data_IF_957885301243
#
_entry.id   IF_957885301243
#
_cell.length_a   1.000
_cell.length_b   1.000
_cell.length_c   1.000
_cell.angle_alpha   90.00
_cell.angle_beta   90.00
_cell.angle_gamma   90.00
#
_symmetry.space_group_name_H-M   'P 1'
#
loop_
_entity.id
_entity.type
_entity.pdbx_description
1 polymer ?
#
# COMPACT_ATOMS: atom_id res chain seq x y z
N UNK A 1 -10.78 -29.25 -15.07
CA UNK A 1 -9.51 -29.02 -15.22
C UNK A 1 -9.15 -28.01 -14.35
N UNK A 2 -7.93 -28.49 -13.08
CA UNK A 2 -8.29 -28.01 -11.51
C UNK A 2 -6.71 -27.65 -11.15
N UNK A 3 -5.90 -27.31 -12.59
CA UNK A 3 -4.51 -27.05 -12.28
C UNK A 3 -4.04 -25.40 -12.87
N UNK A 4 -5.14 -24.42 -13.91
CA UNK A 4 -5.07 -22.85 -13.96
C UNK A 4 -5.57 -22.31 -12.82
N UNK A 5 -6.63 -23.08 -11.98
CA UNK A 5 -7.17 -22.55 -10.71
C UNK A 5 -6.14 -22.05 -10.15
N UNK A 6 -5.48 -22.90 -9.49
CA UNK A 6 -4.55 -23.01 -8.45
C UNK A 6 -3.36 -21.53 -9.10
N UNK A 7 -2.87 -22.04 -10.23
CA UNK A 7 -1.74 -20.96 -10.60
C UNK A 7 -2.59 -19.40 -10.43
N UNK A 8 -3.64 -19.27 -11.18
CA UNK A 8 -4.52 -17.86 -11.03
C UNK A 8 -4.23 -17.10 -10.09
N UNK A 9 -4.99 -18.33 -8.58
CA UNK A 9 -4.38 -17.78 -7.02
C UNK A 9 -3.69 -17.97 -6.70
N UNK A 10 -2.32 -18.22 -7.19
CA UNK A 10 -0.90 -17.69 -6.73
C UNK A 10 -0.57 -16.28 -7.41
N UNK A 11 -0.95 -16.63 -8.73
CA UNK A 11 -0.86 -15.11 -9.52
C UNK A 11 -1.16 -13.87 -8.69
N UNK A 12 -2.41 -14.30 -8.05
CA UNK A 12 -3.15 -13.11 -7.27
C UNK A 12 -2.92 -12.58 -6.21
N UNK A 13 -2.48 -13.84 -5.35
CA UNK A 13 -1.50 -13.32 -4.08
C UNK A 13 -0.49 -12.56 -4.50
N UNK A 14 0.20 -12.79 -5.42
CA UNK A 14 1.55 -12.73 -5.74
C UNK A 14 1.45 -11.14 -6.02
N UNK A 15 0.81 -10.46 -7.08
CA UNK A 15 0.30 -9.56 -7.42
C UNK A 15 -0.20 -8.36 -5.82
N UNK A 16 -1.38 -9.21 -5.13
CA UNK A 16 -1.71 -8.55 -3.91
C UNK A 16 -0.04 -7.89 -2.80
N UNK A 17 0.96 -8.83 -2.34
CA UNK A 17 2.04 -9.10 -2.42
C UNK A 17 2.95 -7.54 -2.55
N UNK A 18 3.13 -7.48 -4.01
CA UNK A 18 3.62 -7.02 -4.43
C UNK A 18 3.38 -5.37 -4.40
N UNK A 19 2.11 -5.02 -4.79
CA UNK A 19 1.17 -3.72 -4.39
C UNK A 19 1.06 -3.49 -3.23
N UNK A 20 0.92 -4.50 -2.17
CA UNK A 20 1.38 -4.10 -0.78
C UNK A 20 2.51 -3.31 -0.42
N UNK A 21 3.77 -4.29 -0.91
CA UNK A 21 5.43 -3.81 -0.66
C UNK A 21 5.40 -2.44 -1.82
N UNK A 22 4.74 -2.16 -2.55
CA UNK A 22 5.22 -0.72 -3.30
C UNK A 22 4.63 0.40 -2.36
N UNK A 23 3.03 0.03 -1.90
CA UNK A 23 2.39 0.82 -1.19
C UNK A 23 2.88 1.43 0.36
N UNK A 24 3.59 0.28 0.95
CA UNK A 24 4.67 0.09 1.88
C UNK A 24 5.80 1.13 1.85
N UNK A 25 6.35 0.79 0.58
CA UNK A 25 7.77 1.96 0.48
C UNK A 25 7.03 3.36 0.30
N UNK A 26 6.06 3.27 -0.60
CA UNK A 26 5.42 4.84 -0.69
C UNK A 26 5.38 5.30 1.22
N UNK A 27 4.67 4.99 1.41
CA UNK A 27 4.41 5.66 2.99
C UNK A 27 5.69 5.78 3.81
N UNK A 28 6.72 4.72 3.83
CA UNK A 28 8.13 4.90 4.38
C UNK A 28 9.02 6.31 3.49
N UNK A 29 8.65 6.34 2.37
CA UNK A 29 9.43 7.87 1.66
C UNK A 29 8.81 9.32 1.83
N UNK A 30 7.44 8.71 2.22
CA UNK A 30 6.41 9.77 2.85
C UNK A 30 6.60 10.52 3.99
N UNK A 31 7.01 9.18 4.93
CA UNK A 31 7.63 9.43 6.46
C UNK A 31 8.76 10.15 6.43
N UNK A 32 9.66 9.65 5.91
CA UNK A 32 11.11 10.55 5.54
C UNK A 32 10.80 11.72 4.89
N UNK A 33 9.95 12.42 4.42
CA UNK A 33 9.66 13.54 3.70
C UNK A 33 9.21 14.62 4.36
N UNK A 34 8.01 14.14 5.09
CA UNK A 34 6.69 14.75 6.06
C UNK A 34 7.23 14.85 7.49
N UNK A 35 8.27 13.68 8.02
CA UNK A 35 8.57 13.45 9.47
C UNK A 35 7.36 12.88 9.87
N UNK A 36 6.58 12.70 9.49
CA UNK A 36 5.40 12.15 10.01
C UNK A 36 4.60 11.23 8.86
N UNK A 37 4.14 9.19 9.04
CA UNK A 37 3.52 8.58 8.09
C UNK A 37 1.82 9.44 7.39
N UNK A 38 2.39 8.94 6.27
CA UNK A 38 0.91 8.96 5.60
C UNK A 38 0.06 8.01 6.81
N UNK A 39 -1.80 8.45 6.46
CA UNK A 39 -2.90 8.22 7.64
C UNK A 39 -3.84 7.84 6.28
N UNK A 40 -3.31 7.92 4.78
CA UNK A 40 -4.58 7.68 4.06
C UNK A 40 -4.01 7.46 2.42
N UNK A 41 -4.23 6.58 1.85
CA UNK A 41 -3.07 6.01 0.67
C UNK A 41 -3.30 6.88 -0.42
N UNK A 42 -4.31 8.12 -0.74
CA UNK A 42 -4.56 8.98 -1.32
C UNK A 42 -3.81 10.57 -1.48
N UNK A 43 -2.98 9.90 0.04
CA UNK A 43 -2.07 10.93 0.25
C UNK A 43 -0.80 10.64 -0.46
N UNK A 44 0.02 9.72 -0.78
CA UNK A 44 0.91 8.88 -1.66
C UNK A 44 0.55 9.30 -3.24
N UNK A 45 -0.60 9.48 -3.43
CA UNK A 45 -1.09 9.76 -4.94
C UNK A 45 -1.10 11.36 -5.29
N UNK A 46 -0.91 12.02 -4.04
CA UNK A 46 -0.58 13.67 -3.91
C UNK A 46 0.63 14.08 -3.63
N UNK A 47 0.69 15.77 -4.12
CA UNK A 47 1.68 16.45 -4.10
C UNK A 47 1.79 16.96 -2.43
N UNK A 48 2.31 16.84 -1.63
CA UNK A 48 2.32 16.86 -0.60
C UNK A 48 3.66 18.42 -0.01
N UNK A 49 3.80 19.25 0.71
CA UNK A 49 4.45 20.55 1.17
C UNK A 49 5.00 19.80 2.71
N UNK A 50 6.18 19.98 2.98
CA UNK A 50 6.75 19.73 4.33
C UNK A 50 6.61 21.00 5.23
N UNK A 51 6.93 20.65 6.41
CA UNK A 51 6.93 21.93 7.53
C UNK A 51 8.03 22.82 7.04
N UNK A 52 8.91 22.83 6.35
CA UNK A 52 10.09 23.62 5.57
C UNK A 52 9.57 23.99 4.73
N UNK A 53 8.20 23.85 3.98
CA UNK A 53 8.07 24.69 2.77
C UNK A 53 8.33 23.80 1.32
N UNK A 54 9.33 22.66 1.71
CA UNK A 54 10.07 21.61 0.77
C UNK A 54 8.34 20.34 -0.31
N UNK A 55 8.44 20.52 -1.04
CA UNK A 55 7.43 20.12 -1.75
C UNK A 55 8.19 18.85 -2.28
N UNK A 56 7.20 17.44 -2.15
CA UNK A 56 7.90 15.85 -2.87
C UNK A 56 6.41 15.55 -3.21
N UNK A 57 6.36 14.22 -3.91
CA UNK A 57 5.87 13.52 -4.95
C UNK A 57 4.93 13.86 -5.99
N UNK A 58 3.92 13.22 -6.80
CA UNK A 58 3.44 12.16 -6.28
C UNK A 58 4.36 10.90 -5.73
N UNK A 59 3.95 10.39 -4.62
CA UNK A 59 4.99 9.11 -4.60
C UNK A 59 4.15 7.60 -5.50
N UNK A 60 3.36 7.85 -5.04
CA UNK A 60 2.65 6.93 -6.61
C UNK A 60 2.02 7.41 -7.26
N UNK A 61 2.00 7.06 -8.52
CA UNK A 61 0.45 7.14 -9.62
C UNK A 61 -0.46 7.42 -9.61
N UNK A 62 -0.70 6.00 -8.82
CA UNK A 62 -2.00 5.96 -8.26
C UNK A 62 -2.05 4.97 -7.63
N UNK A 63 -3.23 4.14 -6.40
CA UNK A 63 -3.35 3.45 -5.72
C UNK A 63 -4.01 2.44 -6.66
N UNK A 64 -2.62 1.30 -6.12
CA UNK A 64 -3.18 -0.04 -6.84
C UNK A 64 -4.55 -0.57 -7.18
N UNK A 65 -5.25 -0.88 -8.10
CA UNK A 65 -6.45 -1.90 -8.18
C UNK A 65 -6.06 -3.36 -7.50
N UNK A 66 -6.76 -3.64 -6.10
CA UNK A 66 -6.10 -5.02 -5.81
C UNK A 66 -6.46 -5.92 -7.07
N UNK A 67 -6.77 -7.31 -6.61
CA UNK A 67 -6.93 -8.57 -7.68
C UNK A 67 -8.39 -8.46 -7.73
N UNK A 68 -8.87 -9.09 -8.87
CA UNK A 68 -10.21 -9.65 -8.77
C UNK A 68 -10.68 -9.89 -7.73
N UNK A 69 -12.02 -10.37 -6.87
CA UNK A 69 -12.13 -10.52 -5.92
C UNK A 69 -11.23 -10.88 -4.32
N UNK A 70 -10.28 -9.86 -4.53
CA UNK A 70 -9.71 -9.08 -3.05
C UNK A 70 -10.45 -7.44 -2.34
N UNK A 71 -10.33 -7.50 -1.44
CA UNK A 71 -10.39 -6.54 -0.86
C UNK A 71 -9.51 -5.70 -1.10
N UNK A 72 -10.28 -3.76 -1.37
CA UNK A 72 -9.12 -2.70 -0.80
C UNK A 72 -7.96 -2.16 -0.15
N UNK A 73 -6.78 -2.28 -0.69
CA UNK A 73 -6.17 -2.01 0.44
C UNK A 73 -6.65 -0.95 1.06
N UNK A 74 -6.36 -1.04 2.85
CA UNK A 74 -6.27 -0.40 3.89
C UNK A 74 -5.15 -0.14 4.46
N UNK A 75 -4.90 1.87 4.30
CA UNK A 75 -3.47 2.12 5.97
C UNK A 75 -3.88 1.82 6.78
N UNK A 76 -3.26 1.44 7.61
CA UNK A 76 -3.59 1.51 9.22
C UNK A 76 -2.39 1.92 9.85
N UNK A 77 -2.61 2.94 10.22
CA UNK A 77 -1.56 3.99 10.70
C UNK A 77 -1.15 4.71 11.99
N UNK A 78 0.01 4.85 12.71
CA UNK A 78 0.07 4.88 14.17
C UNK A 78 1.04 6.58 14.10
N UNK A 79 0.61 7.56 13.99
CA UNK A 79 1.50 8.47 13.76
C UNK A 79 2.58 9.40 14.89
N UNK A 80 2.20 8.60 15.92
CA UNK A 80 2.72 9.06 17.53
C UNK A 80 3.97 7.91 17.37
N UNK A 81 3.84 6.49 16.74
CA UNK A 81 4.70 5.27 17.33
C UNK A 81 5.87 5.54 15.36
N UNK A 82 4.64 5.86 14.54
CA UNK A 82 5.55 5.88 13.54
C UNK A 82 5.34 4.50 12.45
N UNK A 83 4.78 4.00 13.17
CA UNK A 83 4.54 2.07 12.89
C UNK A 83 3.23 2.14 11.96
N UNK A 84 3.24 1.60 10.68
CA UNK A 84 1.63 1.73 9.86
C UNK A 84 1.43 -0.02 9.45
N UNK A 85 0.70 -0.46 8.87
CA UNK A 85 -0.02 -1.74 8.34
C UNK A 85 -0.29 -1.31 6.52
N UNK A 86 0.00 -2.19 5.56
CA UNK A 86 -0.83 -2.21 4.55
C UNK A 86 -1.41 -3.63 4.89
N UNK A 87 -2.65 -3.88 4.74
CA UNK A 87 -3.39 -5.19 4.38
C UNK A 87 -4.54 -4.97 3.34
N UNK A 88 -4.91 -6.16 2.93
CA UNK A 88 -5.54 -6.89 2.14
C UNK A 88 -6.04 -8.51 1.77
N UNK A 89 -7.38 -8.48 1.78
CA UNK A 89 -7.85 -10.02 1.81
C UNK A 89 -8.50 -10.63 0.68
N UNK A 90 -8.22 -11.71 0.32
CA UNK A 90 -8.47 -12.57 -0.68
C UNK A 90 -8.11 -13.63 -1.27
N UNK A 91 -9.32 -14.32 -1.81
CA UNK A 91 -8.62 -15.38 -2.23
C UNK A 91 -8.29 -16.71 -0.60
N UNK A 92 -8.93 -16.78 0.56
CA UNK A 92 -8.53 -17.30 1.39
C UNK A 92 -7.38 -17.08 2.27
N UNK A 93 -6.79 -15.71 1.83
CA UNK A 93 -5.13 -15.07 2.36
C UNK A 93 -5.56 -13.84 2.61
N UNK A 94 -4.39 -13.42 3.65
CA UNK A 94 -4.51 -11.89 4.44
C UNK A 94 -3.06 -11.79 4.10
N UNK A 95 -2.80 -10.54 3.24
CA UNK A 95 -2.04 -9.95 2.88
C UNK A 95 -1.46 -8.73 4.04
N UNK A 96 -0.22 -8.65 4.59
CA UNK A 96 -0.23 -7.71 5.77
C UNK A 96 1.43 -7.55 5.80
N UNK A 97 1.89 -6.18 5.18
CA UNK A 97 3.15 -5.77 5.49
C UNK A 97 3.33 -4.37 6.41
N UNK A 98 4.27 -4.10 7.00
CA UNK A 98 4.73 -2.92 8.16
C UNK A 98 5.01 -2.10 7.19
#
# INVERSE_FOLDING_TARGET
MPLYANVQQRARIAKAQADARALASAVSIYGAHMGTISTALTQLTSQVTNGQGQVAGPFMSTVPNPPSGWANYTLTANTATGVFTISSSGDSTTVSLP
#
